data_IF_238842308914
#
_entry.id   IF_238842308914
#
_cell.length_a   1.000
_cell.length_b   1.000
_cell.length_c   1.000
_cell.angle_alpha   90.00
_cell.angle_beta   90.00
_cell.angle_gamma   90.00
#
_symmetry.space_group_name_H-M   'P 1'
#
loop_
_entity.id
_entity.type
_entity.pdbx_description
1 polymer ?
#
# COMPACT_ATOMS: atom_id res chain seq x y z
N UNK A 1 -62.40 -18.64 9.38
CA UNK A 1 -62.47 -17.99 8.10
C UNK A 1 -61.83 -16.02 7.79
N UNK A 2 -62.63 -15.49 8.75
CA UNK A 2 -62.82 -13.88 8.45
C UNK A 2 -61.13 -13.47 9.39
N UNK A 3 -61.07 -14.62 10.67
CA UNK A 3 -60.05 -13.85 11.60
C UNK A 3 -58.71 -14.14 10.87
N UNK A 4 -58.28 -15.40 10.11
CA UNK A 4 -57.19 -15.50 9.23
C UNK A 4 -57.02 -14.92 8.08
N UNK A 5 -57.88 -14.06 7.59
CA UNK A 5 -58.11 -13.03 6.55
C UNK A 5 -57.51 -11.64 7.00
N UNK A 6 -57.96 -11.26 8.29
CA UNK A 6 -57.23 -10.36 9.05
C UNK A 6 -55.99 -9.96 9.40
N UNK A 7 -55.36 -11.57 9.52
CA UNK A 7 -54.17 -11.15 10.10
C UNK A 7 -52.93 -10.96 9.13
N UNK A 8 -53.67 -11.70 7.60
CA UNK A 8 -52.85 -11.67 6.26
C UNK A 8 -52.72 -10.15 5.61
N UNK A 9 -54.20 -9.73 6.42
CA UNK A 9 -53.89 -8.28 5.57
C UNK A 9 -52.82 -7.18 6.53
N UNK A 10 -52.71 -7.30 7.89
CA UNK A 10 -52.03 -6.67 8.59
C UNK A 10 -50.21 -6.82 8.40
N UNK A 11 -50.15 -7.96 7.26
CA UNK A 11 -48.60 -8.38 7.26
C UNK A 11 -48.30 -7.72 6.25
N UNK A 12 -49.09 -7.18 5.00
CA UNK A 12 -48.65 -6.29 3.55
C UNK A 12 -48.63 -5.34 3.98
N UNK A 13 -49.05 -4.78 4.83
CA UNK A 13 -48.73 -2.80 5.04
C UNK A 13 -47.64 -2.98 5.97
N UNK A 14 -47.10 -3.55 6.81
CA UNK A 14 -45.70 -3.45 7.41
C UNK A 14 -45.16 -3.79 6.74
N UNK A 15 -44.75 -4.63 5.74
CA UNK A 15 -43.89 -5.14 4.89
C UNK A 15 -43.73 -3.64 3.32
N UNK A 16 -44.64 -3.11 3.25
CA UNK A 16 -44.39 -1.98 2.38
C UNK A 16 -43.86 -0.93 3.27
N UNK A 17 -44.38 -0.44 4.05
CA UNK A 17 -43.54 -0.10 5.48
C UNK A 17 -42.09 0.02 5.25
N UNK A 18 -41.82 -1.08 6.16
CA UNK A 18 -40.74 -1.85 6.63
C UNK A 18 -39.42 -1.59 4.82
N UNK A 19 -39.82 -1.69 3.66
CA UNK A 19 -39.38 -1.64 2.49
C UNK A 19 -39.49 0.00 2.35
N UNK A 20 -40.43 0.55 2.57
CA UNK A 20 -39.96 2.06 2.05
C UNK A 20 -39.38 2.68 3.47
N UNK A 21 -39.30 2.45 4.25
CA UNK A 21 -38.35 2.75 5.22
C UNK A 21 -37.04 2.67 5.05
N UNK A 22 -36.57 1.67 4.96
CA UNK A 22 -35.53 0.78 4.60
C UNK A 22 -34.81 1.58 3.10
N UNK A 23 -35.88 2.13 2.12
CA UNK A 23 -35.31 3.27 0.80
C UNK A 23 -35.07 4.45 1.72
N UNK A 24 -36.13 5.21 2.32
CA UNK A 24 -35.70 6.18 2.87
C UNK A 24 -34.83 6.40 4.00
N UNK A 25 -34.32 5.45 4.52
CA UNK A 25 -33.67 5.53 5.90
C UNK A 25 -31.84 5.37 5.09
N UNK A 26 -31.46 5.13 3.63
CA UNK A 26 -30.40 5.40 2.61
C UNK A 26 -30.27 7.01 2.71
N UNK A 27 -29.65 7.75 3.83
CA UNK A 27 -29.21 8.62 4.25
C UNK A 27 -28.55 8.82 2.79
N UNK A 28 -28.97 10.21 1.73
CA UNK A 28 -28.08 10.61 0.88
C UNK A 28 -26.98 10.56 1.04
N UNK A 29 -25.81 9.56 0.28
CA UNK A 29 -24.61 9.51 0.14
C UNK A 29 -24.02 10.93 0.59
N UNK A 30 -23.47 11.01 2.24
CA UNK A 30 -22.87 12.43 2.13
C UNK A 30 -21.86 12.93 0.90
N UNK A 31 -21.49 13.81 -0.24
CA UNK A 31 -20.83 14.02 -1.10
C UNK A 31 -19.37 13.93 -0.89
N UNK A 32 -18.61 13.30 -1.41
CA UNK A 32 -17.26 12.91 -1.28
C UNK A 32 -16.72 14.42 -1.31
N UNK A 33 -15.63 14.32 -0.05
CA UNK A 33 -14.97 15.69 0.33
C UNK A 33 -13.99 16.30 -1.37
N UNK A 34 -13.79 15.49 -2.07
CA UNK A 34 -13.24 15.34 -3.09
C UNK A 34 -13.76 15.43 -4.54
N UNK A 35 -14.32 16.26 -5.33
CA UNK A 35 -14.80 16.40 -6.45
C UNK A 35 -13.95 14.76 -6.63
N UNK A 36 -14.78 13.91 -7.88
CA UNK A 36 -14.60 12.81 -8.50
C UNK A 36 -13.56 13.26 -10.10
N UNK A 37 -12.48 13.60 -10.04
CA UNK A 37 -11.61 13.88 -11.28
C UNK A 37 -10.57 12.50 -11.30
N UNK A 38 -9.91 12.46 -12.62
CA UNK A 38 -9.32 11.32 -13.20
C UNK A 38 -7.86 12.09 -13.18
N UNK A 39 -8.16 13.42 -13.80
CA UNK A 39 -6.87 14.43 -13.72
C UNK A 39 -6.63 14.76 -12.29
N UNK A 40 -7.14 15.07 -11.41
CA UNK A 40 -6.71 14.58 -9.77
C UNK A 40 -5.93 13.80 -9.58
N UNK A 41 -6.69 12.65 -9.89
CA UNK A 41 -5.86 11.02 -9.45
C UNK A 41 -4.57 10.87 -9.74
N UNK A 42 -4.60 11.06 -11.39
CA UNK A 42 -3.27 11.41 -11.95
C UNK A 42 -2.13 12.24 -11.88
N UNK A 43 -2.58 13.39 -11.39
CA UNK A 43 -1.64 14.30 -10.91
C UNK A 43 -1.17 13.80 -9.25
N UNK A 44 -1.83 13.35 -8.70
CA UNK A 44 -1.30 12.77 -7.54
C UNK A 44 -0.65 11.40 -7.50
N UNK A 45 -0.91 10.83 -8.06
CA UNK A 45 -0.28 10.19 -8.67
C UNK A 45 0.87 10.47 -9.03
N UNK A 46 1.25 11.02 -9.84
CA UNK A 46 2.70 11.69 -10.56
C UNK A 46 3.40 12.43 -9.48
N UNK A 47 3.08 13.14 -8.51
CA UNK A 47 3.26 13.61 -7.20
C UNK A 47 4.55 12.65 -6.41
N UNK A 48 3.53 11.93 -5.91
CA UNK A 48 4.41 10.74 -5.67
C UNK A 48 5.15 9.94 -6.33
N UNK A 49 5.15 9.75 -7.31
CA UNK A 49 6.04 8.81 -8.54
C UNK A 49 6.92 9.93 -8.56
N UNK A 50 7.47 11.04 -8.78
CA UNK A 50 8.18 12.28 -8.79
C UNK A 50 8.95 11.73 -7.23
N UNK A 51 8.71 11.94 -6.54
CA UNK A 51 8.92 12.10 -4.98
C UNK A 51 9.77 10.92 -4.52
N UNK A 52 8.90 9.75 -5.00
CA UNK A 52 9.59 8.53 -4.40
C UNK A 52 10.81 8.04 -5.46
N UNK A 53 11.23 8.79 -6.45
CA UNK A 53 12.22 8.68 -6.95
C UNK A 53 13.73 8.40 -5.44
N UNK A 54 13.99 9.45 -5.22
CA UNK A 54 14.99 9.40 -3.93
C UNK A 54 15.07 7.91 -2.82
N UNK A 55 13.98 8.11 -2.66
CA UNK A 55 13.42 6.08 -1.87
C UNK A 55 13.69 4.98 -2.53
N UNK A 56 13.34 5.20 -4.04
CA UNK A 56 13.98 3.72 -4.57
C UNK A 56 15.44 3.40 -5.03
N UNK A 57 15.96 4.96 -5.23
CA UNK A 57 17.59 4.90 -5.44
C UNK A 57 18.27 4.60 -3.95
N UNK A 58 17.93 5.11 -2.97
CA UNK A 58 18.51 4.91 -1.73
C UNK A 58 18.77 3.14 -1.31
N UNK A 59 17.77 2.53 -1.60
CA UNK A 59 17.84 0.77 -1.42
C UNK A 59 19.18 0.35 -2.07
N UNK A 60 19.45 0.64 -3.37
CA UNK A 60 20.19 0.54 -4.43
C UNK A 60 21.56 1.06 -4.07
N UNK A 61 22.38 2.29 -3.78
CA UNK A 61 23.06 2.76 -3.34
C UNK A 61 23.71 2.58 -2.12
N UNK A 62 23.06 3.26 -0.90
CA UNK A 62 23.40 3.06 0.54
C UNK A 62 24.05 2.05 0.52
N UNK A 63 23.51 0.87 0.47
CA UNK A 63 24.20 -0.69 0.51
C UNK A 63 25.96 -0.54 0.06
N UNK A 64 25.76 0.02 -0.93
CA UNK A 64 27.41 -0.38 -1.85
C UNK A 64 28.12 0.83 -1.09
N UNK A 65 27.40 1.85 -0.76
CA UNK A 65 28.76 3.31 -0.79
C UNK A 65 28.03 3.66 0.60
N UNK A 66 28.23 2.98 1.65
CA UNK A 66 27.77 3.11 3.04
C UNK A 66 29.33 4.14 3.81
N UNK A 67 30.18 4.06 3.28
CA UNK A 67 31.64 4.47 3.57
C UNK A 67 31.15 5.99 3.35
N UNK A 68 30.68 6.29 2.20
CA UNK A 68 30.46 7.60 1.26
C UNK A 68 29.48 8.30 1.98
N UNK A 69 28.34 7.65 2.76
CA UNK A 69 27.78 8.54 4.30
C UNK A 69 28.12 8.77 5.28
N UNK A 70 29.11 7.98 5.54
CA UNK A 70 29.45 7.86 7.08
C UNK A 70 28.77 6.59 7.74
N UNK A 71 28.48 5.40 7.23
CA UNK A 71 27.69 5.15 7.86
C UNK A 71 28.33 3.56 7.79
N UNK A 72 27.95 2.61 9.18
CA UNK A 72 28.41 1.53 8.99
C UNK A 72 27.02 0.11 8.35
N UNK A 73 27.40 -1.00 8.38
CA UNK A 73 26.43 -1.59 7.55
C UNK A 73 25.09 -1.83 8.48
N UNK A 74 25.42 -1.72 9.69
CA UNK A 74 24.52 -1.79 10.86
C UNK A 74 23.78 -0.21 10.40
N UNK A 75 24.11 0.76 10.55
CA UNK A 75 23.14 2.14 9.77
C UNK A 75 22.46 1.79 8.67
N UNK A 76 23.33 1.21 7.79
CA UNK A 76 21.71 0.73 6.52
C UNK A 76 20.56 -0.09 6.84
N UNK A 77 21.07 -0.98 7.91
CA UNK A 77 19.99 -1.87 7.62
C UNK A 77 18.76 -0.79 8.47
N UNK A 78 19.48 -0.04 10.21
CA UNK A 78 18.81 0.57 10.75
C UNK A 78 17.49 1.78 9.43
N UNK A 79 18.42 2.26 8.73
CA UNK A 79 18.13 3.42 8.05
C UNK A 79 16.46 3.05 6.52
N UNK A 80 17.58 1.93 6.45
CA UNK A 80 16.05 1.08 5.49
C UNK A 80 14.47 0.92 5.78
N UNK A 81 15.14 0.63 7.60
CA UNK A 81 13.73 0.32 8.31
C UNK A 81 12.85 0.82 8.43
N UNK A 82 13.74 2.38 9.24
CA UNK A 82 13.16 2.96 9.76
C UNK A 82 11.58 4.05 9.13
N UNK A 83 11.87 4.23 7.80
CA UNK A 83 10.57 4.38 7.15
C UNK A 83 9.57 3.61 7.37
N UNK A 84 9.08 1.96 7.72
CA UNK A 84 8.15 2.10 7.67
C UNK A 84 7.63 2.23 8.99
N UNK A 85 9.10 1.90 10.46
CA UNK A 85 7.83 2.18 11.73
C UNK A 85 7.57 3.28 12.03
N UNK A 86 8.08 4.10 10.86
CA UNK A 86 7.57 6.08 11.59
C UNK A 86 6.04 6.04 11.08
N UNK A 87 5.71 5.14 9.12
CA UNK A 87 4.34 5.31 8.85
C UNK A 87 3.54 4.60 10.64
N UNK A 88 4.13 3.70 10.40
CA UNK A 88 3.12 2.91 11.47
C UNK A 88 2.74 3.71 12.37
N UNK A 89 3.72 4.63 13.29
CA UNK A 89 2.50 5.50 14.51
C UNK A 89 2.62 6.49 13.83
N UNK A 90 2.61 7.26 12.49
CA UNK A 90 2.10 8.40 11.97
C UNK A 90 1.08 8.26 10.88
N UNK A 91 0.33 7.19 10.47
CA UNK A 91 -0.90 7.02 9.54
C UNK A 91 -2.11 7.48 10.36
N UNK A 92 -2.20 7.40 11.32
CA UNK A 92 -3.72 8.16 12.10
C UNK A 92 -3.47 9.45 12.65
N UNK A 93 -2.26 10.18 12.70
CA UNK A 93 -2.08 11.65 12.83
C UNK A 93 -1.94 12.13 11.20
N UNK A 94 -1.44 11.79 10.61
CA UNK A 94 -1.38 12.06 9.01
C UNK A 94 -2.76 12.11 8.66
N UNK A 95 -3.54 10.86 8.55
CA UNK A 95 -4.86 11.13 8.55
C UNK A 95 -6.21 12.31 9.01
N UNK A 96 -5.62 12.71 10.80
CA UNK A 96 -6.55 13.04 11.03
C UNK A 96 -6.18 14.73 10.72
N UNK A 97 -4.95 14.94 10.16
CA UNK A 97 -4.44 16.76 10.01
C UNK A 97 -4.79 16.84 8.30
N UNK A 98 -4.85 15.21 7.66
CA UNK A 98 -5.00 15.65 6.32
C UNK A 98 -6.83 15.88 6.16
N UNK A 99 -7.59 15.16 7.32
CA UNK A 99 -9.37 15.96 6.92
C UNK A 99 -9.29 17.46 7.81
N UNK A 100 -8.41 17.54 8.71
CA UNK A 100 -8.41 18.99 9.20
C UNK A 100 -8.05 20.17 8.54
N UNK A 101 -7.21 19.75 7.44
CA UNK A 101 -6.00 20.94 6.88
C UNK A 101 -6.45 20.95 5.27
N UNK A 102 -6.54 19.41 5.18
CA UNK A 102 -6.99 19.09 3.52
C UNK A 102 -6.33 18.37 3.10
N UNK A 103 -6.55 17.51 2.28
CA UNK A 103 -6.01 16.95 0.79
C UNK A 103 -5.00 17.59 0.45
N UNK A 104 -5.14 18.75 -0.24
CA UNK A 104 -4.33 19.45 -1.16
C UNK A 104 -2.87 19.75 -0.44
N UNK A 105 -3.86 20.82 0.67
CA UNK A 105 -2.35 20.79 1.40
C UNK A 105 -1.11 19.92 2.38
N UNK A 106 -1.63 18.81 2.78
CA UNK A 106 -1.38 17.41 3.17
C UNK A 106 -0.29 17.30 1.97
N UNK A 107 -0.60 17.19 0.56
CA UNK A 107 -0.24 16.97 -0.24
C UNK A 107 1.14 17.93 -0.37
N UNK A 108 0.99 19.58 -0.46
CA UNK A 108 1.76 19.59 -1.17
C UNK A 108 3.21 19.99 0.26
N UNK A 109 2.74 19.75 1.53
CA UNK A 109 3.77 19.92 2.64
C UNK A 109 4.38 18.34 2.36
N UNK A 110 3.61 17.20 2.33
CA UNK A 110 4.40 16.16 1.70
C UNK A 110 5.15 15.79 0.67
N UNK A 111 5.37 16.80 -0.46
CA UNK A 111 6.17 16.83 -1.71
C UNK A 111 6.95 17.36 -0.88
N UNK A 112 7.40 18.80 -0.40
CA UNK A 112 8.14 19.37 0.21
C UNK A 112 8.98 18.35 0.87
N UNK A 113 8.17 18.04 1.81
CA UNK A 113 9.41 16.68 2.62
C UNK A 113 9.80 16.42 2.18
N UNK A 114 9.54 15.13 1.33
CA UNK A 114 9.63 14.13 0.64
C UNK A 114 10.77 14.72 -0.52
N UNK A 115 10.91 15.81 -1.08
CA UNK A 115 11.97 16.36 -1.94
C UNK A 115 13.05 16.71 -1.20
N UNK A 116 12.91 17.75 -0.01
CA UNK A 116 13.67 17.64 1.22
C UNK A 116 14.46 16.58 1.82
N UNK A 117 13.96 15.22 2.14
CA UNK A 117 14.32 14.35 2.46
C UNK A 117 15.60 13.63 1.70
N UNK A 118 15.27 13.24 0.25
CA UNK A 118 16.13 13.64 -0.29
C UNK A 118 17.53 14.38 -0.78
N UNK A 119 17.56 15.16 -0.68
CA UNK A 119 18.53 16.25 -0.29
C UNK A 119 19.02 16.26 0.85
N UNK A 120 18.32 15.91 1.69
CA UNK A 120 19.57 15.49 2.65
C UNK A 120 20.10 14.33 2.91
N UNK A 121 20.25 13.37 1.71
CA UNK A 121 21.19 12.81 1.70
C UNK A 121 22.51 13.37 1.11
N UNK A 122 22.31 14.70 0.17
CA UNK A 122 23.36 14.65 -0.34
C UNK A 122 24.18 15.63 0.78
N UNK A 123 23.17 16.41 1.84
CA UNK A 123 23.78 17.19 2.64
C UNK A 123 24.59 16.68 3.64
N UNK A 124 24.21 15.50 4.26
CA UNK A 124 24.17 15.15 5.82
C UNK A 124 25.06 13.93 5.72
N UNK A 125 26.14 13.70 6.39
CA UNK A 125 26.97 12.28 7.08
C UNK A 125 26.20 11.96 8.25
N UNK A 126 26.57 10.39 8.33
CA UNK A 126 26.28 9.43 9.58
C UNK A 126 24.71 9.58 10.14
N UNK A 127 25.18 8.06 10.91
CA UNK A 127 23.34 7.52 10.98
C UNK A 127 22.89 8.56 11.36
N UNK A 128 22.80 9.28 12.51
CA UNK A 128 21.40 10.27 13.01
C UNK A 128 20.86 10.95 12.08
N UNK A 129 21.84 12.13 11.40
CA UNK A 129 21.06 13.24 10.51
C UNK A 129 20.38 12.20 9.47
N UNK A 130 21.15 11.04 8.95
CA UNK A 130 20.32 10.53 7.96
C UNK A 130 18.83 9.76 8.55
N UNK A 131 18.89 9.29 9.59
CA UNK A 131 18.01 8.66 10.09
C UNK A 131 16.61 10.15 10.03
N UNK A 132 16.99 11.06 10.60
CA UNK A 132 15.75 12.34 10.72
C UNK A 132 15.51 12.51 9.24
N UNK A 133 16.32 12.02 8.09
CA UNK A 133 15.96 12.32 6.54
C UNK A 133 15.12 11.19 6.27
N UNK A 134 15.71 10.04 6.96
CA UNK A 134 14.28 8.09 6.34
C UNK A 134 13.44 8.73 6.84
N UNK A 135 13.30 9.25 8.61
CA UNK A 135 12.08 9.77 9.37
C UNK A 135 11.49 10.80 8.75
N UNK A 136 11.57 11.71 8.10
CA UNK A 136 10.83 12.81 7.02
C UNK A 136 10.29 12.17 5.96
N UNK A 137 11.22 11.38 5.40
CA UNK A 137 10.25 10.80 4.20
C UNK A 137 9.31 9.74 4.42
N UNK A 138 9.67 8.79 5.53
CA UNK A 138 8.14 8.30 5.78
C UNK A 138 7.07 8.20 6.27
N UNK A 139 7.09 9.77 6.77
CA UNK A 139 5.60 10.61 7.56
C UNK A 139 5.47 11.38 5.83
N UNK A 140 6.51 11.83 4.57
CA UNK A 140 5.83 12.22 3.74
C UNK A 140 5.16 11.57 2.90
N UNK A 141 5.85 9.74 2.20
CA UNK A 141 5.33 9.02 1.95
C UNK A 141 4.27 8.15 2.44
N UNK A 142 3.64 8.20 3.57
CA UNK A 142 2.58 8.00 4.22
C UNK A 142 1.62 9.03 3.85
N UNK A 143 1.96 10.56 4.10
CA UNK A 143 0.72 11.56 3.74
C UNK A 143 0.56 11.38 2.21
N UNK A 144 1.63 11.23 1.66
CA UNK A 144 1.52 11.48 -0.08
C UNK A 144 0.48 9.80 -0.63
N UNK A 145 0.76 8.95 0.14
CA UNK A 145 0.36 7.64 -0.23
C UNK A 145 -1.58 7.78 0.45
N UNK A 146 -1.88 8.30 1.25
CA UNK A 146 -3.08 8.07 1.90
C UNK A 146 -3.73 9.66 0.98
N UNK A 147 -3.34 10.82 0.55
CA UNK A 147 -3.97 11.92 0.28
C UNK A 147 -4.28 11.12 -1.49
N UNK A 148 -3.31 10.47 -2.22
CA UNK A 148 -3.08 9.92 -2.92
C UNK A 148 -4.53 8.84 -3.34
N UNK A 149 -4.47 8.04 -2.28
CA UNK A 149 -5.88 7.02 -2.61
C UNK A 149 -6.73 7.86 -2.31
N UNK A 150 -6.74 9.00 -1.24
CA UNK A 150 -8.09 9.76 -1.21
C UNK A 150 -8.69 10.40 -2.08
N UNK A 151 -7.57 10.77 -3.77
CA UNK A 151 -7.87 11.12 -4.82
C UNK A 151 -8.61 10.36 -5.65
N UNK A 152 -7.82 9.08 -5.37
CA UNK A 152 -8.45 7.97 -6.10
C UNK A 152 -9.72 7.05 -5.88
N UNK A 153 -9.73 6.94 -4.78
CA UNK A 153 -11.51 6.97 -4.52
C UNK A 153 -12.28 7.29 -4.31
N UNK A 154 -12.33 8.99 -4.51
CA UNK A 154 -13.38 10.04 -4.82
C UNK A 154 -14.46 9.20 -5.49
N UNK A 155 -14.10 9.02 -6.73
CA UNK A 155 -15.19 8.26 -7.52
C UNK A 155 -15.45 6.73 -6.97
N UNK A 156 -16.72 6.67 -6.46
CA UNK A 156 -16.62 4.83 -5.53
C UNK A 156 -16.75 4.05 -6.83
N UNK A 157 -17.70 4.42 -7.88
CA UNK A 157 -17.99 3.51 -8.89
C UNK A 157 -16.92 2.99 -9.71
N UNK A 158 -15.89 3.75 -9.67
CA UNK A 158 -14.53 3.78 -10.42
C UNK A 158 -13.24 3.37 -9.29
N UNK A 159 -13.63 3.54 -8.17
CA UNK A 159 -12.15 3.54 -7.23
C UNK A 159 -10.95 2.26 -7.61
N UNK A 160 -11.48 0.99 -7.64
CA UNK A 160 -10.29 -0.17 -8.39
C UNK A 160 -9.70 0.69 -9.31
N UNK A 161 -10.12 0.47 -10.62
CA UNK A 161 -9.48 1.43 -11.80
C UNK A 161 -8.57 2.69 -11.68
N UNK A 162 -9.35 3.25 -10.86
CA UNK A 162 -8.49 4.62 -10.66
C UNK A 162 -7.04 4.28 -9.30
N UNK A 163 -7.39 3.65 -8.28
CA UNK A 163 -6.37 3.11 -7.87
C UNK A 163 -5.23 1.93 -8.26
N UNK A 164 -5.88 1.67 -9.25
CA UNK A 164 -5.02 0.61 -9.44
C UNK A 164 -4.17 1.58 -10.88
N UNK A 165 -4.81 2.59 -11.75
CA UNK A 165 -3.96 3.66 -12.57
C UNK A 165 -3.02 4.20 -11.42
N UNK A 166 -3.36 4.68 -10.29
CA UNK A 166 -2.62 6.00 -9.67
C UNK A 166 -1.06 4.55 -9.13
N UNK A 167 -1.28 3.07 -8.98
CA UNK A 167 -0.24 2.51 -8.53
C UNK A 167 0.65 2.67 -10.08
N UNK A 168 0.04 2.43 -11.03
CA UNK A 168 0.53 2.15 -12.31
C UNK A 168 1.61 3.21 -12.80
N UNK A 169 1.35 4.50 -12.18
CA UNK A 169 1.94 5.86 -12.26
C UNK A 169 2.98 5.88 -11.34
N UNK A 170 2.52 5.43 -10.49
CA UNK A 170 3.81 5.35 -8.97
C UNK A 170 4.69 4.57 -9.23
N UNK A 171 4.76 3.61 -10.21
CA UNK A 171 6.26 3.11 -10.70
C UNK A 171 6.72 3.37 -11.62
N UNK A 172 6.38 4.66 -12.49
CA UNK A 172 7.31 5.37 -13.46
C UNK A 172 8.49 5.81 -12.46
N UNK A 173 8.42 6.63 -11.35
CA UNK A 173 9.63 6.87 -10.66
C UNK A 173 10.28 5.68 -10.25
N UNK A 174 9.81 4.86 -9.49
CA UNK A 174 10.75 4.11 -9.23
C UNK A 174 11.59 3.53 -10.01
N UNK A 175 11.12 3.12 -11.38
CA UNK A 175 11.50 2.12 -12.22
C UNK A 175 13.23 3.06 -13.03
N UNK A 176 12.31 4.76 -12.90
CA UNK A 176 13.63 5.60 -13.53
C UNK A 176 14.47 5.86 -12.66
N UNK A 177 14.49 6.19 -11.21
CA UNK A 177 15.61 6.05 -10.09
C UNK A 177 16.45 4.76 -9.99
N UNK A 178 15.84 3.69 -9.89
CA UNK A 178 16.38 2.09 -10.36
C UNK A 178 17.47 2.09 -11.46
N UNK A 179 17.20 3.07 -12.84
CA UNK A 179 17.47 2.85 -14.08
C UNK A 179 18.61 3.66 -14.09
N UNK A 180 17.95 5.20 -14.70
CA UNK A 180 18.87 6.81 -14.89
C UNK A 180 19.39 7.19 -13.86
N UNK A 181 18.94 6.91 -12.20
CA UNK A 181 19.04 7.36 -11.27
C UNK A 181 20.51 6.53 -10.26
N UNK A 182 19.98 5.11 -10.58
CA UNK A 182 21.47 4.65 -10.75
C UNK A 182 22.58 4.48 -11.28
N UNK A 183 22.83 4.72 -12.72
CA UNK A 183 23.13 5.13 -13.59
C UNK A 183 24.10 6.19 -13.07
N UNK A 184 23.53 7.50 -13.54
CA UNK A 184 23.48 8.97 -12.77
C UNK A 184 24.82 8.39 -11.26
N UNK A 185 24.28 8.07 -10.35
CA UNK A 185 24.92 7.95 -8.90
C UNK A 185 26.52 7.35 -9.70
N UNK A 186 26.55 6.31 -10.40
CA UNK A 186 27.87 5.71 -11.07
C UNK A 186 28.90 6.42 -11.95
N UNK A 187 28.02 7.51 -12.42
CA UNK A 187 29.01 8.70 -13.47
C UNK A 187 29.28 10.05 -12.55
N UNK A 188 28.27 10.55 -11.81
CA UNK A 188 28.84 11.39 -10.64
C UNK A 188 28.86 11.38 -9.27
N UNK A 189 28.73 10.48 -8.97
CA UNK A 189 28.74 9.83 -7.57
C UNK A 189 27.66 9.79 -6.44
N UNK A 190 26.98 9.17 -5.63
CA UNK A 190 26.53 8.64 -4.82
C UNK A 190 25.33 9.91 -4.09
N UNK A 191 26.20 10.96 -3.55
CA UNK A 191 25.45 12.09 -2.84
C UNK A 191 25.02 13.00 -4.46
N UNK A 192 25.94 13.06 -5.34
CA UNK A 192 25.59 13.99 -6.18
C UNK A 192 24.51 13.41 -7.05
N UNK A 193 23.64 12.40 -7.37
CA UNK A 193 22.56 12.14 -7.75
C UNK A 193 21.62 12.21 -6.70
N UNK A 194 22.07 12.57 -5.23
CA UNK A 194 20.69 12.36 -4.67
C UNK A 194 20.32 14.03 -4.44
N UNK A 195 21.29 15.03 -4.93
CA UNK A 195 21.45 16.22 -4.93
C UNK A 195 20.41 16.35 -6.38
N UNK A 196 20.80 15.88 -7.59
CA UNK A 196 19.95 16.31 -8.71
C UNK A 196 18.17 15.72 -8.85
N UNK A 197 18.07 14.38 -8.51
CA UNK A 197 16.72 13.29 -7.95
C UNK A 197 15.95 14.73 -6.95
N UNK A 198 17.03 14.72 -5.95
CA UNK A 198 16.20 15.80 -4.90
C UNK A 198 15.59 17.03 -5.23
N UNK A 199 16.51 17.74 -6.16
CA UNK A 199 15.75 19.03 -6.51
C UNK A 199 14.89 18.61 -7.85
N UNK A 200 14.86 17.55 -8.87
CA UNK A 200 14.08 17.24 -9.52
C UNK A 200 12.69 17.01 -8.76
N UNK A 201 12.64 16.68 -7.84
CA UNK A 201 11.67 16.14 -7.19
C UNK A 201 10.83 17.28 -7.06
N UNK A 202 11.22 18.31 -6.62
CA UNK A 202 10.84 19.42 -6.42
C UNK A 202 9.92 20.12 -7.82
N UNK A 203 10.39 19.24 -8.69
CA UNK A 203 9.15 19.26 -10.39
C UNK A 203 7.46 18.97 -9.45
N UNK A 204 7.44 17.98 -8.97
CA UNK A 204 6.39 17.55 -8.32
C UNK A 204 5.57 18.65 -7.81
N UNK A 205 6.12 19.68 -6.99
CA UNK A 205 4.97 21.27 -6.64
C UNK A 205 3.97 21.59 -7.36
N UNK A 206 4.62 22.29 -8.59
CA UNK A 206 3.13 22.33 -9.74
C UNK A 206 2.25 21.76 -9.59
N UNK A 207 2.68 20.41 -9.58
CA UNK A 207 1.37 19.24 -9.60
C UNK A 207 0.33 19.22 -8.73
N UNK A 208 1.24 19.28 -7.10
CA UNK A 208 0.75 19.27 -5.91
C UNK A 208 -0.15 20.96 -6.07
N UNK A 209 0.31 21.82 -6.46
CA UNK A 209 -0.29 23.13 -6.50
C UNK A 209 -1.37 23.44 -7.10
N UNK A 210 -1.72 22.36 -8.50
CA UNK A 210 -2.89 22.22 -9.54
C UNK A 210 -3.54 21.07 -8.80
N UNK A 211 -3.78 20.69 -7.26
CA UNK A 211 -4.17 19.62 -7.12
C UNK A 211 -5.93 20.44 -6.63
N UNK A 212 -7.15 20.01 -6.79
CA UNK A 212 -8.35 21.20 -6.50
C UNK A 212 -8.23 20.76 -5.03
N UNK A 213 -8.99 22.25 -4.77
CA UNK A 213 -9.03 22.47 -2.98
C UNK A 213 -10.45 21.27 -2.68
N UNK A 214 -10.22 21.08 -1.35
CA UNK A 214 -11.44 20.29 -1.49
C UNK A 214 -11.99 21.28 -0.03
N UNK A 215 -13.47 20.97 0.57
CA UNK A 215 -13.52 21.40 1.86
C UNK A 215 -12.75 20.68 2.69
N UNK A 216 -12.14 21.24 3.97
CA UNK A 216 -11.72 20.66 5.07
C UNK A 216 -13.27 20.23 6.07
N UNK A 217 -13.47 19.22 6.56
CA UNK A 217 -14.27 18.38 7.20
C UNK A 217 -13.54 18.03 8.63
N UNK A 218 -14.60 18.58 9.47
CA UNK A 218 -13.89 18.25 10.53
C UNK A 218 -13.56 17.09 11.22
N UNK A 219 -12.08 16.59 11.94
CA UNK A 219 -11.85 14.79 11.65
C UNK A 219 -12.46 14.39 13.00
N UNK A 220 -13.78 13.59 12.35
CA UNK A 220 -14.10 12.79 13.49
C UNK A 220 -13.26 11.72 14.37
N UNK A 221 -13.01 11.87 15.70
CA UNK A 221 -12.20 10.33 16.22
C UNK A 221 -11.48 11.18 17.13
N UNK A 222 -10.61 10.24 18.01
CA UNK A 222 -9.59 10.56 18.76
C UNK A 222 -8.22 9.76 17.80
N UNK A 223 -6.96 10.75 17.82
CA UNK A 223 -5.75 9.53 17.26
C UNK A 223 -5.64 8.75 17.74
N UNK A 224 -5.51 7.84 16.70
CA UNK A 224 -4.53 6.57 18.08
C UNK A 224 -3.94 6.23 16.99
N UNK A 225 -2.46 5.58 17.60
CA UNK A 225 -1.46 5.14 16.87
C UNK A 225 -1.26 3.84 16.44
N UNK A 226 -1.91 3.12 17.37
CA UNK A 226 -1.89 1.70 17.16
C UNK A 226 -3.69 1.20 17.11
N UNK A 227 -4.68 1.65 15.79
CA UNK A 227 -5.91 1.68 15.91
C UNK A 227 -6.36 -0.06 15.69
N UNK A 228 -7.40 -0.14 16.90
CA UNK A 228 -7.81 -1.70 16.77
C UNK A 228 -8.32 -2.01 15.25
N UNK A 229 -7.86 -3.54 14.64
CA UNK A 229 -8.13 -4.05 13.35
C UNK A 229 -9.46 -4.42 13.32
N UNK A 230 -10.08 -4.41 12.29
CA UNK A 230 -11.00 -5.08 11.72
C UNK A 230 -10.64 -6.50 11.14
N UNK A 231 -11.62 -7.20 10.82
CA UNK A 231 -11.02 -8.72 9.88
C UNK A 231 -9.90 -7.73 8.07
N UNK A 232 -10.63 -7.04 7.78
CA UNK A 232 -10.15 -6.67 6.82
C UNK A 232 -8.85 -6.01 6.86
N UNK A 233 -8.57 -5.55 7.70
CA UNK A 233 -7.46 -5.11 8.57
C UNK A 233 -6.31 -6.18 8.52
N UNK A 234 -6.73 -7.50 9.37
CA UNK A 234 -6.12 -8.39 9.45
C UNK A 234 -5.85 -9.06 8.26
N UNK A 235 -6.51 -9.22 7.57
CA UNK A 235 -6.62 -9.98 5.87
C UNK A 235 -5.32 -9.48 5.10
N UNK A 236 -5.37 -7.39 5.63
CA UNK A 236 -4.37 -6.52 5.27
C UNK A 236 -2.12 -7.62 5.66
N UNK A 237 -2.59 -6.89 7.25
CA UNK A 237 -1.36 -7.47 8.12
C UNK A 237 -1.18 -9.01 7.39
N UNK A 238 -1.70 -9.84 7.39
CA UNK A 238 -1.85 -10.98 6.33
C UNK A 238 -0.50 -10.91 5.32
N UNK A 239 -1.34 -10.37 4.06
CA UNK A 239 -0.70 -9.72 2.54
C UNK A 239 0.50 -9.19 3.14
N UNK A 240 0.45 -8.37 3.75
CA UNK A 240 1.85 -7.15 4.01
C UNK A 240 2.86 -8.50 4.59
N UNK A 241 2.51 -9.54 6.07
CA UNK A 241 3.43 -10.08 6.89
C UNK A 241 3.86 -11.98 5.50
N UNK A 242 3.13 -11.99 4.97
CA UNK A 242 3.41 -12.96 3.97
C UNK A 242 4.22 -12.23 2.30
N UNK A 243 3.54 -11.71 2.27
CA UNK A 243 4.08 -11.06 0.60
C UNK A 243 5.39 -10.02 0.41
N UNK A 244 4.82 -8.98 1.30
CA UNK A 244 5.68 -7.84 1.33
C UNK A 244 7.21 -8.54 2.29
N UNK A 245 6.79 -8.82 3.57
CA UNK A 245 7.61 -9.35 4.14
C UNK A 245 8.61 -10.66 4.08
N UNK A 246 8.25 -11.82 4.29
CA UNK A 246 8.66 -12.94 4.32
C UNK A 246 8.78 -13.39 2.97
N UNK A 247 8.01 -13.17 1.84
CA UNK A 247 8.51 -13.56 0.81
C UNK A 247 9.25 -13.24 -0.29
N UNK A 248 8.97 -11.38 0.17
CA UNK A 248 10.36 -10.99 -0.64
C UNK A 248 11.47 -10.84 0.05
N UNK A 249 11.93 -11.84 1.47
CA UNK A 249 13.03 -11.53 1.94
C UNK A 249 13.64 -12.85 1.77
N UNK A 250 12.74 -14.28 1.26
CA UNK A 250 12.99 -15.43 1.23
C UNK A 250 13.24 -15.72 -0.26
N UNK A 251 12.97 -15.33 -1.12
CA UNK A 251 12.61 -15.32 -2.35
C UNK A 251 14.18 -16.00 -2.98
N UNK A 252 15.15 -15.18 -3.08
CA UNK A 252 16.39 -15.25 -3.13
C UNK A 252 17.32 -16.43 -2.38
N UNK A 253 16.93 -16.46 -1.42
CA UNK A 253 17.31 -17.92 -0.72
C UNK A 253 16.70 -19.10 -1.27
N UNK A 254 15.45 -18.89 -1.46
CA UNK A 254 14.50 -20.32 -1.78
C UNK A 254 15.61 -20.96 -3.30
N UNK A 255 16.11 -19.37 -4.01
CA UNK A 255 16.74 -19.17 -5.29
C UNK A 255 18.00 -20.05 -5.34
N UNK A 256 18.71 -19.54 -3.87
CA UNK A 256 19.86 -19.82 -3.64
C UNK A 256 20.10 -21.54 -3.54
N UNK A 257 19.12 -22.56 -3.13
CA UNK A 257 19.16 -23.76 -2.79
C UNK A 257 18.63 -24.48 -4.11
N UNK A 258 18.51 -24.13 -5.38
CA UNK A 258 18.08 -24.58 -6.82
C UNK A 258 19.25 -24.13 -7.20
N UNK A 259 20.19 -22.66 -7.57
CA UNK A 259 20.95 -22.46 -8.50
C UNK A 259 22.07 -22.09 -7.83
N UNK A 260 22.79 -21.87 -8.50
CA UNK A 260 24.52 -20.95 -8.35
C UNK A 260 24.03 -19.92 -7.20
N UNK A 261 25.15 -19.34 -6.37
CA UNK A 261 24.74 -17.99 -6.00
C UNK A 261 24.47 -16.81 -6.46
N UNK A 262 25.37 -17.04 -7.66
CA UNK A 262 25.54 -15.97 -8.65
C UNK A 262 23.75 -15.63 -9.63
N UNK A 263 23.34 -17.11 -9.74
CA UNK A 263 22.20 -17.29 -10.33
C UNK A 263 21.13 -16.66 -9.45
N UNK A 264 21.27 -17.48 -8.36
CA UNK A 264 20.16 -16.91 -7.06
C UNK A 264 19.81 -15.68 -7.11
N UNK A 265 21.12 -14.54 -6.84
CA UNK A 265 21.05 -13.06 -6.78
C UNK A 265 20.37 -12.67 -7.85
N UNK A 266 20.69 -12.61 -8.93
CA UNK A 266 20.32 -12.41 -10.29
C UNK A 266 18.60 -12.25 -10.29
N UNK A 267 18.52 -13.73 -10.20
CA UNK A 267 17.05 -14.38 -10.07
C UNK A 267 16.08 -13.69 -9.43
N UNK A 268 16.65 -13.67 -8.14
CA UNK A 268 15.82 -12.78 -6.78
C UNK A 268 15.52 -11.22 -7.50
N UNK A 269 16.68 -10.76 -7.69
CA UNK A 269 16.64 -9.23 -8.11
C UNK A 269 15.65 -9.08 -9.47
N UNK A 270 15.53 -10.39 -10.29
CA UNK A 270 15.03 -10.49 -11.40
C UNK A 270 13.13 -10.27 -10.67
N UNK A 271 12.92 -11.19 -10.14
CA UNK A 271 11.59 -11.49 -9.31
C UNK A 271 11.29 -10.02 -8.30
N UNK A 272 12.11 -9.78 -7.96
CA UNK A 272 11.80 -8.35 -7.47
C UNK A 272 11.34 -7.23 -8.22
N UNK A 273 12.09 -7.18 -9.42
CA UNK A 273 11.80 -6.07 -10.42
C UNK A 273 10.48 -6.49 -10.98
N UNK A 274 10.33 -7.66 -11.58
CA UNK A 274 9.14 -8.30 -12.25
C UNK A 274 7.59 -8.24 -11.10
N UNK A 275 7.99 -7.76 -9.71
CA UNK A 275 7.24 -7.44 -8.91
C UNK A 275 6.67 -6.06 -9.07
N UNK A 276 7.61 -5.17 -9.55
CA UNK A 276 7.35 -3.43 -10.07
C UNK A 276 6.92 -3.37 -10.99
N UNK A 277 7.05 -4.26 -11.96
CA UNK A 277 6.34 -4.28 -13.48
C UNK A 277 4.76 -4.88 -13.41
N UNK A 278 4.66 -5.84 -12.42
CA UNK A 278 3.29 -6.50 -11.80
C UNK A 278 2.57 -5.57 -11.33
N UNK A 279 3.10 -4.67 -10.78
CA UNK A 279 2.09 -3.49 -9.77
C UNK A 279 1.74 -2.46 -10.73
N UNK A 280 2.63 -2.16 -11.99
CA UNK A 280 2.46 -1.39 -13.45
C UNK A 280 1.14 -1.94 -14.29
N UNK A 281 1.39 -3.58 -14.37
CA UNK A 281 0.26 -3.75 -15.15
C UNK A 281 -1.21 -4.53 -14.37
N UNK A 282 -0.67 -5.30 -13.59
CA UNK A 282 -1.95 -6.33 -13.57
C UNK A 282 -2.76 -4.76 -12.24
N UNK A 283 -1.84 -4.48 -11.34
CA UNK A 283 -2.81 -3.38 -10.72
C UNK A 283 -4.23 -2.61 -11.59
N UNK A 284 -4.10 -2.34 -12.65
CA UNK A 284 -4.81 -1.55 -13.25
C UNK A 284 -5.57 -2.59 -13.80
N UNK A 285 -5.66 -4.20 -13.99
CA UNK A 285 -6.59 -4.56 -14.49
C UNK A 285 -6.87 -5.55 -13.19
N UNK A 286 -6.77 -5.38 -12.22
CA UNK A 286 -7.17 -5.68 -10.51
C UNK A 286 -8.66 -4.86 -10.68
N UNK A 287 -7.69 -3.93 -10.42
CA UNK A 287 -8.97 -2.95 -10.55
C UNK A 287 -10.08 -2.50 -11.48
N UNK A 288 -9.99 -2.61 -12.41
CA UNK A 288 -11.23 -2.58 -13.21
C UNK A 288 -11.83 -3.96 -12.81
N UNK A 289 -11.61 -5.00 -13.08
CA UNK A 289 -11.71 -6.29 -12.68
C UNK A 289 -12.73 -5.76 -11.78
N UNK A 290 -12.22 -5.47 -10.40
CA UNK A 290 -13.21 -4.96 -9.51
C UNK A 290 -14.45 -3.87 -8.98
N UNK A 291 -14.33 -3.20 -10.03
CA UNK A 291 -15.13 -2.44 -10.40
C UNK A 291 -16.63 -2.83 -11.35
N UNK A 292 -16.31 -3.76 -11.97
CA UNK A 292 -17.02 -5.00 -12.77
C UNK A 292 -17.84 -5.75 -12.04
N UNK A 293 -16.91 -6.58 -11.36
CA UNK A 293 -17.16 -7.82 -10.93
C UNK A 293 -17.44 -7.73 -9.24
N UNK A 294 -17.49 -6.44 -8.60
CA UNK A 294 -17.35 -5.77 -7.15
C UNK A 294 -15.76 -6.21 -6.34
N UNK A 295 -15.42 -4.83 -6.13
CA UNK A 295 -13.72 -4.86 -5.71
C UNK A 295 -13.89 -5.93 -4.31
N UNK A 296 -14.41 -6.28 -3.46
CA UNK A 296 -14.79 -7.40 -2.53
C UNK A 296 -14.39 -8.97 -2.92
N UNK A 297 -15.29 -9.20 -4.14
CA UNK A 297 -15.48 -10.31 -4.43
C UNK A 297 -14.01 -10.35 -5.44
N UNK A 298 -13.55 -9.42 -6.00
CA UNK A 298 -11.83 -9.59 -6.38
C UNK A 298 -11.14 -9.70 -5.82
N UNK A 299 -11.54 -8.96 -4.41
CA UNK A 299 -10.47 -8.88 -3.27
C UNK A 299 -9.92 -10.80 -3.07
N UNK A 300 -10.94 -11.09 -2.88
CA UNK A 300 -11.21 -12.40 -2.24
C UNK A 300 -10.20 -13.37 -3.22
N UNK A 301 -10.52 -13.13 -4.13
CA UNK A 301 -9.90 -14.24 -5.51
C UNK A 301 -8.35 -13.77 -5.94
N UNK A 302 -8.12 -12.42 -5.52
CA UNK A 302 -6.85 -12.29 -5.58
C UNK A 302 -5.73 -12.42 -4.39
N UNK A 303 -6.58 -12.71 -3.56
CA UNK A 303 -6.02 -13.25 -1.79
C UNK A 303 -6.07 -14.76 -2.14
N UNK A 304 -7.19 -15.45 -2.62
CA UNK A 304 -6.82 -17.03 -2.88
C UNK A 304 -5.95 -17.12 -3.99
N UNK A 305 -5.76 -16.33 -4.94
CA UNK A 305 -4.86 -16.72 -6.21
C UNK A 305 -3.18 -16.45 -5.20
N UNK A 306 -3.06 -15.29 -4.72
CA UNK A 306 -2.07 -14.93 -3.51
C UNK A 306 -1.57 -16.41 -2.65
N UNK A 307 -2.32 -17.01 -1.85
CA UNK A 307 -2.52 -18.09 -0.93
C UNK A 307 -1.90 -19.53 -2.30
N UNK A 308 -2.63 -19.72 -3.06
CA UNK A 308 -2.55 -20.59 -4.31
C UNK A 308 -0.57 -20.33 -4.51
N UNK A 309 -0.12 -19.29 -4.60
CA UNK A 309 1.13 -19.03 -5.03
C UNK A 309 1.96 -19.03 -4.13
N UNK A 310 1.97 -18.80 -2.88
CA UNK A 310 2.18 -19.50 -1.41
C UNK A 310 2.29 -20.98 -1.46
N UNK A 311 1.07 -21.96 -1.62
CA UNK A 311 1.22 -23.23 -1.31
C UNK A 311 2.15 -23.50 -3.12
N UNK A 312 2.00 -23.32 -3.68
CA UNK A 312 2.96 -23.65 -5.06
C UNK A 312 4.68 -23.56 -4.53
N UNK A 313 4.91 -22.50 -3.87
CA UNK A 313 6.37 -22.61 -3.52
C UNK A 313 6.49 -23.43 -2.20
N UNK A 314 5.77 -23.80 -1.29
CA UNK A 314 5.68 -24.93 -0.35
C UNK A 314 5.68 -26.27 -1.00
N UNK A 315 5.37 -26.47 -2.17
CA UNK A 315 5.68 -27.79 -2.91
C UNK A 315 6.48 -27.88 -4.09
N UNK A 316 7.71 -26.69 -3.84
CA UNK A 316 8.39 -26.89 -4.57
C UNK A 316 8.62 -25.47 -6.20
N UNK A 317 7.29 -25.37 -6.46
CA UNK A 317 7.38 -24.67 -7.48
C UNK A 317 7.36 -23.67 -7.64
N UNK A 318 8.59 -22.77 -7.63
CA UNK A 318 9.08 -21.43 -7.01
C UNK A 318 8.63 -20.92 -8.28
N UNK A 319 8.84 -20.77 -9.10
CA UNK A 319 8.19 -19.76 -10.23
C UNK A 319 6.91 -19.19 -10.85
N UNK A 320 6.07 -20.38 -10.40
CA UNK A 320 4.85 -20.57 -11.21
C UNK A 320 4.10 -19.09 -9.65
N UNK A 321 4.84 -20.09 -8.15
CA UNK A 321 4.03 -19.07 -7.11
C UNK A 321 4.94 -17.78 -7.18
N UNK A 322 5.78 -17.91 -7.27
CA UNK A 322 6.24 -16.16 -7.63
C UNK A 322 5.69 -15.87 -8.56
N UNK A 323 5.05 -15.90 -10.00
CA UNK A 323 4.08 -15.47 -10.60
C UNK A 323 3.05 -15.09 -10.33
N UNK A 324 1.94 -15.82 -9.66
CA UNK A 324 0.92 -15.80 -8.91
C UNK A 324 0.46 -14.91 -7.98
N UNK A 325 1.64 -15.33 -7.03
CA UNK A 325 2.19 -14.08 -5.94
C UNK A 325 2.36 -12.74 -6.88
N UNK A 326 3.18 -12.27 -7.64
CA UNK A 326 2.97 -11.27 -8.08
C UNK A 326 1.62 -10.51 -8.81
N UNK A 327 0.94 -11.59 -9.45
CA UNK A 327 -0.61 -10.98 -10.23
C UNK A 327 -1.01 -10.92 -8.75
N UNK A 328 -1.88 -11.55 -8.04
CA UNK A 328 -2.47 -11.77 -6.72
C UNK A 328 -2.30 -10.36 -5.67
N UNK A 329 -1.46 -10.27 -5.64
CA UNK A 329 -0.64 -8.55 -4.54
C UNK A 329 -0.87 -7.73 -5.38
N UNK A 330 -0.43 -7.83 -6.72
CA UNK A 330 -0.83 -6.24 -7.54
C UNK A 330 -2.15 -5.81 -7.72
N UNK A 331 -2.96 -7.16 -7.71
CA UNK A 331 -4.84 -6.66 -8.10
C UNK A 331 -5.31 -6.27 -6.30
N UNK A 332 -4.71 -6.81 -5.45
CA UNK A 332 -4.65 -6.71 -3.99
C UNK A 332 -4.36 -5.09 -3.75
N UNK A 333 -3.40 -5.03 -3.87
CA UNK A 333 -3.17 -3.59 -3.68
C UNK A 333 -4.31 -1.91 -5.02
N UNK A 334 -4.60 -2.59 -5.29
CA UNK A 334 -5.84 -2.04 -6.08
C UNK A 334 -7.18 -2.05 -5.30
N UNK A 335 -7.55 -2.78 -5.13
CA UNK A 335 -8.94 -3.66 -4.83
C UNK A 335 -9.22 -3.19 -3.29
N UNK A 336 -7.97 -3.05 -2.43
CA UNK A 336 -8.11 -2.81 -0.95
C UNK A 336 -8.88 -1.40 -0.51
N UNK A 337 -7.55 -0.06 -1.55
CA UNK A 337 -9.00 0.70 -0.85
C UNK A 337 -9.98 0.94 -1.79
N UNK A 338 -10.18 0.28 -2.38
CA UNK A 338 -11.55 0.13 -3.27
C UNK A 338 -12.66 -0.61 -2.51
N UNK A 339 -11.79 -1.41 -1.57
CA UNK A 339 -13.04 -2.14 -1.13
C UNK A 339 -13.31 -1.26 0.26
N UNK A 340 -12.43 -0.65 0.72
CA UNK A 340 -12.84 0.22 1.92
C UNK A 340 -13.46 1.53 1.47
N UNK A 341 -13.70 1.88 0.09
CA UNK A 341 -14.28 3.11 0.26
C UNK A 341 -15.45 2.69 -0.28
N UNK A 342 -15.97 1.43 -0.83
CA UNK A 342 -17.31 0.69 -0.91
C UNK A 342 -18.14 0.72 0.80
N UNK A 343 -16.95 0.27 1.43
CA UNK A 343 -17.68 -0.23 2.62
C UNK A 343 -17.77 0.80 3.56
N UNK A 344 -17.31 1.99 3.51
CA UNK A 344 -17.58 2.92 4.68
C UNK A 344 -18.12 4.52 4.23
N UNK A 345 -18.68 5.05 4.67
CA UNK A 345 -19.21 6.48 4.38
C UNK A 345 -17.85 7.56 3.82
N UNK A 346 -17.91 8.78 3.05
CA UNK A 346 -17.23 9.62 2.92
C UNK A 346 -16.36 9.81 3.73
N UNK A 347 -17.01 10.44 4.96
CA UNK A 347 -15.79 11.11 6.03
C UNK A 347 -15.01 9.78 7.19
N UNK A 348 -15.66 8.78 6.79
CA UNK A 348 -14.56 7.66 7.20
C UNK A 348 -13.52 6.79 6.32
N UNK A 349 -14.06 7.17 5.45
CA UNK A 349 -12.53 6.44 3.94
C UNK A 349 -11.20 6.58 4.52
N UNK A 350 -10.62 8.38 5.02
CA UNK A 350 -9.57 8.32 5.33
C UNK A 350 -9.09 7.77 6.19
N UNK A 351 -9.87 7.81 7.64
CA UNK A 351 -9.62 7.23 8.65
C UNK A 351 -9.37 5.39 8.24
N UNK A 352 -10.07 4.86 7.84
CA UNK A 352 -10.59 3.55 7.66
C UNK A 352 -9.11 3.01 6.51
N UNK A 353 -8.11 4.01 6.03
CA UNK A 353 -7.14 3.56 4.62
C UNK A 353 -5.94 3.62 5.78
N UNK A 354 -5.96 4.67 6.49
CA UNK A 354 -5.03 4.83 7.43
C UNK A 354 -4.70 3.91 8.35
N UNK A 355 -5.74 2.93 8.98
CA UNK A 355 -5.95 1.84 9.64
C UNK A 355 -5.17 0.58 8.87
N UNK A 356 -5.62 0.27 7.89
CA UNK A 356 -5.48 -1.00 7.03
C UNK A 356 -4.32 -0.38 6.60
N UNK A 357 -3.70 0.36 6.40
CA UNK A 357 -2.03 0.55 5.76
C UNK A 357 -1.24 0.63 6.87
N UNK A 358 -1.53 0.96 8.45
CA UNK A 358 -0.79 0.63 9.35
C UNK A 358 -0.97 -0.70 10.07
N UNK A 359 -1.61 -1.36 9.50
CA UNK A 359 -1.88 -3.21 10.04
C UNK A 359 -0.84 -3.65 8.68
N UNK A 360 -1.24 -3.33 7.48
CA UNK A 360 -0.31 -3.66 6.18
C UNK A 360 1.29 -3.41 6.53
N UNK A 361 1.50 -2.60 6.73
CA UNK A 361 2.97 -2.05 6.90
C UNK A 361 3.28 -2.80 8.25
N UNK A 362 2.41 -2.85 9.06
CA UNK A 362 2.99 -3.70 10.34
C UNK A 362 3.56 -5.68 10.08
N UNK A 363 2.70 -5.64 9.40
CA UNK A 363 3.02 -7.00 8.19
C UNK A 363 3.75 -7.18 8.00
N UNK A 364 4.22 -5.98 6.72
CA UNK A 364 5.16 -6.05 6.40
C UNK A 364 6.61 -5.52 6.81
N UNK A 365 6.47 -5.28 8.45
CA UNK A 365 8.27 -4.92 9.23
C UNK A 365 7.79 -6.20 9.85
N UNK A 366 6.82 -6.73 10.33
CA UNK A 366 7.48 -8.11 11.11
C UNK A 366 7.61 -9.47 10.18
N UNK A 367 7.48 -9.61 8.81
CA UNK A 367 7.78 -10.89 8.81
C UNK A 367 9.04 -10.85 8.26
N UNK A 368 9.85 -10.04 7.72
CA UNK A 368 11.59 -10.15 7.53
C UNK A 368 12.32 -10.45 8.90
N UNK A 369 11.90 -9.74 9.47
CA UNK A 369 12.15 -10.16 11.27
C UNK A 369 11.89 -11.14 11.89
N UNK A 370 10.95 -11.98 11.69
CA UNK A 370 10.82 -12.90 12.11
C UNK A 370 10.89 -14.47 11.00
N UNK A 371 11.45 -13.57 9.89
CA UNK A 371 12.00 -14.80 9.14
C UNK A 371 13.39 -14.96 9.30
N UNK A 372 13.84 -14.16 9.74
CA UNK A 372 15.25 -14.18 10.26
C UNK A 372 15.67 -14.91 11.37
N UNK A 373 14.77 -15.51 12.41
CA UNK A 373 14.80 -16.08 13.29
C UNK A 373 14.38 -17.05 12.87
N UNK A 374 13.71 -17.33 12.13
CA UNK A 374 13.19 -18.90 11.65
C UNK A 374 13.78 -19.54 10.72
N UNK A 375 14.74 -19.22 9.65
CA UNK A 375 15.26 -19.64 8.42
C UNK A 375 16.02 -20.58 9.01
N UNK A 376 17.16 -20.14 9.81
CA UNK A 376 18.25 -21.35 10.76
C UNK A 376 17.28 -22.62 11.42
N UNK A 377 16.06 -22.85 11.59
CA UNK A 377 15.70 -23.72 12.23
C UNK A 377 14.24 -24.48 11.67
N UNK A 378 13.63 -23.71 10.80
CA UNK A 378 12.29 -24.26 10.15
C UNK A 378 12.76 -24.38 8.60
N UNK A 379 12.12 -25.32 8.02
CA UNK A 379 12.17 -25.54 6.68
C UNK A 379 11.59 -24.98 5.59
N UNK A 380 11.76 -23.92 4.48
CA UNK A 380 10.99 -23.05 3.88
C UNK A 380 9.53 -24.12 3.52
N UNK A 381 9.08 -25.20 3.49
CA UNK A 381 7.85 -25.55 2.66
C UNK A 381 6.60 -25.32 4.03
N UNK A 382 7.68 -25.72 5.28
CA UNK A 382 6.93 -25.54 6.73
C UNK A 382 6.39 -23.86 7.09
N UNK A 383 7.51 -23.09 6.06
CA UNK A 383 7.62 -21.59 6.83
C UNK A 383 6.05 -21.33 6.05
N UNK A 384 6.43 -21.58 4.49
CA UNK A 384 5.42 -21.16 3.26
C UNK A 384 3.85 -22.13 3.70
N UNK A 385 3.78 -23.24 3.64
CA UNK A 385 2.61 -24.19 4.64
C UNK A 385 2.02 -22.75 5.58
N UNK A 386 2.48 -22.48 6.73
CA UNK A 386 2.01 -21.65 7.62
C UNK A 386 1.59 -20.14 7.02
N UNK A 387 1.79 -19.38 6.51
CA UNK A 387 1.58 -18.26 5.12
C UNK A 387 0.32 -18.54 5.07
N UNK A 388 -0.05 -20.06 4.41
CA UNK A 388 -0.81 -20.29 3.61
C UNK A 388 -2.33 -20.17 4.57
N UNK A 389 -1.71 -21.15 5.81
CA UNK A 389 -2.77 -21.25 6.95
C UNK A 389 -3.16 -19.63 7.13
N UNK A 390 -2.32 -18.71 7.29
CA UNK A 390 -2.92 -17.70 7.92
C UNK A 390 -3.19 -16.83 6.71
N UNK A 391 -2.67 -16.70 5.96
CA UNK A 391 -3.76 -15.93 4.63
C UNK A 391 -5.63 -16.57 4.44
N UNK A 392 -5.38 -18.14 4.45
CA UNK A 392 -6.77 -18.53 4.49
C UNK A 392 -7.37 -18.63 5.35
N UNK A 393 -6.73 -18.52 7.06
CA UNK A 393 -7.95 -18.06 7.82
C UNK A 393 -8.51 -16.73 7.80
N UNK A 394 -7.42 -15.94 7.19
CA UNK A 394 -8.08 -13.86 7.63
C UNK A 394 -8.93 -14.60 6.37
N UNK A 395 -8.57 -14.97 4.89
CA UNK A 395 -10.07 -14.66 4.12
C UNK A 395 -11.04 -15.69 4.67
N UNK A 396 -11.06 -16.66 5.31
CA UNK A 396 -12.34 -17.66 5.46
C UNK A 396 -12.63 -16.39 6.09
N UNK A 397 -12.45 -15.85 7.64
CA UNK A 397 -12.93 -14.71 8.65
C UNK A 397 -13.74 -14.31 7.54
N UNK A 398 -13.45 -13.40 6.34
CA UNK A 398 -13.99 -12.22 5.61
C UNK A 398 -15.16 -13.10 5.58
N UNK A 399 -15.02 -14.14 4.61
CA UNK A 399 -16.62 -15.07 3.54
C UNK A 399 -17.61 -15.63 5.12
N UNK A 400 -17.20 -15.85 6.15
CA UNK A 400 -18.16 -16.22 6.89
C UNK A 400 -18.76 -14.97 7.69
N UNK A 401 -18.15 -13.87 7.98
CA UNK A 401 -18.94 -12.42 8.40
C UNK A 401 -20.11 -12.38 7.07
N UNK A 402 -19.77 -12.18 5.90
CA UNK A 402 -20.43 -11.58 4.96
C UNK A 402 -21.90 -12.72 5.28
N UNK A 403 -22.08 -14.14 5.34
CA UNK A 403 -23.19 -14.89 5.48
C UNK A 403 -23.96 -14.65 6.54
N UNK A 404 -23.32 -13.92 7.37
CA UNK A 404 -24.33 -13.57 8.43
C UNK A 404 -25.10 -11.90 8.78
N UNK A 405 -24.65 -11.21 7.20
CA UNK A 405 -25.21 -9.83 7.28
C UNK A 405 -26.23 -10.29 5.84
#
# INVERSE_FOLDING_TARGET
MIQLLRSLAFNARDLKIITLASIVAQKPDSPSPVAPSLGATSLSAAVLSIVLMGDALIYVVLPVSAEVFGVSLVWVGILLSANRFVRIVTYGAIAHATTTYGIRLATIVACIGGASSTVMYWMFDGGWALLFARLLWGMSFAALTLTTLAYAVADRRRAGTRVGLSRAIQQFGSVFALTAGAWLAGQIGAKAAFLYLGLASFIALPFALALPKEKAQPAQGKTQWLPRPHLLDLLFFAVGFAVDGVFAMTITLILADLVSLEAAILGGGIVLSLRRVGDAVFAPIGGWLGDRLGSEKSLFASTALTALGLAAIALGHVYIGAGAIIIGRAAIAALGPATVAVRNSADQVMHRMAVMMTWRDFGAALGPLLSGFFLGAISIPIIYSALVAILTIALAGQIFRRGRI
#
